data_IF_625667044685
#
_entry.id   IF_625667044685
#
_cell.length_a   1.000
_cell.length_b   1.000
_cell.length_c   1.000
_cell.angle_alpha   90.00
_cell.angle_beta   90.00
_cell.angle_gamma   90.00
#
_symmetry.space_group_name_H-M   'P 1'
#
loop_
_entity.id
_entity.type
_entity.pdbx_description
1 polymer ?
#
# COMPACT_ATOMS: atom_id res chain seq x y z
N UNK A 1 -6.95 19.35 -52.16
CA UNK A 1 -8.69 18.60 -52.15
C UNK A 1 -8.50 17.11 -52.10
N UNK A 2 -9.16 16.60 -51.44
CA UNK A 2 -9.30 15.37 -50.58
C UNK A 2 -9.23 15.51 -49.03
N UNK A 3 -9.83 15.51 -48.56
CA UNK A 3 -10.57 15.18 -46.89
C UNK A 3 -9.98 14.08 -46.28
N UNK A 4 -8.97 13.42 -45.76
CA UNK A 4 -9.09 12.56 -44.96
C UNK A 4 -10.42 12.43 -43.87
N UNK A 5 -11.71 11.65 -43.90
CA UNK A 5 -12.79 11.43 -43.38
C UNK A 5 -12.84 11.62 -41.75
N UNK A 6 -12.98 12.76 -41.48
CA UNK A 6 -13.96 12.86 -40.30
C UNK A 6 -15.10 11.95 -39.88
N UNK A 7 -15.33 10.73 -39.51
CA UNK A 7 -16.63 9.71 -38.98
C UNK A 7 -16.47 9.53 -37.65
N UNK A 8 -17.31 9.79 -36.91
CA UNK A 8 -17.34 9.72 -35.32
C UNK A 8 -17.24 8.27 -35.28
N UNK A 9 -16.02 8.31 -34.07
CA UNK A 9 -15.65 6.55 -33.20
C UNK A 9 -16.50 5.85 -32.85
N UNK A 10 -17.64 6.73 -32.35
CA UNK A 10 -18.45 5.91 -31.07
C UNK A 10 -20.06 5.34 -31.73
N UNK A 11 -20.67 5.76 -33.08
CA UNK A 11 -21.59 5.87 -33.30
C UNK A 11 -22.66 4.28 -32.46
N UNK A 12 -21.92 3.50 -32.11
CA UNK A 12 -22.46 2.02 -31.15
C UNK A 12 -22.13 2.19 -29.66
N UNK A 13 -21.96 2.88 -28.95
CA UNK A 13 -21.86 3.03 -27.21
C UNK A 13 -22.87 3.45 -26.83
N UNK A 14 -24.09 4.56 -27.39
CA UNK A 14 -25.16 4.61 -27.65
C UNK A 14 -26.36 4.14 -27.73
N UNK A 15 -26.07 2.61 -28.11
CA UNK A 15 -27.20 1.57 -28.49
C UNK A 15 -27.16 0.81 -27.36
N UNK A 16 -26.42 0.90 -26.12
CA UNK A 16 -26.94 0.59 -25.06
C UNK A 16 -27.58 1.02 -23.67
N UNK A 17 -29.09 0.76 -23.58
CA UNK A 17 -30.04 1.69 -22.49
C UNK A 17 -29.21 0.88 -21.07
N UNK A 18 -29.37 1.76 -20.28
CA UNK A 18 -29.04 1.78 -18.76
C UNK A 18 -28.11 0.74 -18.08
N UNK A 19 -26.89 1.29 -18.15
CA UNK A 19 -25.68 0.79 -17.19
C UNK A 19 -25.95 1.72 -15.78
N UNK A 20 -25.71 1.05 -15.12
CA UNK A 20 -25.10 1.80 -13.51
C UNK A 20 -24.15 2.96 -13.81
N UNK A 21 -24.30 3.80 -13.12
CA UNK A 21 -23.64 5.11 -12.55
C UNK A 21 -22.16 4.42 -11.99
N UNK A 22 -20.38 4.81 -11.87
CA UNK A 22 -19.88 4.41 -10.90
C UNK A 22 -20.42 4.54 -9.35
N UNK A 23 -20.95 5.44 -9.67
CA UNK A 23 -21.55 5.46 -8.01
C UNK A 23 -22.48 4.29 -7.67
N UNK A 24 -23.33 4.03 -8.08
CA UNK A 24 -24.42 3.46 -7.88
C UNK A 24 -24.34 1.64 -8.04
N UNK A 25 -22.69 1.64 -8.82
CA UNK A 25 -21.95 0.41 -9.31
C UNK A 25 -21.24 0.51 -7.25
N UNK A 26 -20.36 1.52 -7.19
CA UNK A 26 -19.71 1.28 -5.63
C UNK A 26 -21.11 0.87 -4.43
N UNK A 27 -22.07 2.20 -4.35
CA UNK A 27 -23.03 1.66 -3.22
C UNK A 27 -23.42 0.50 -3.26
N UNK A 28 -23.35 0.47 -4.19
CA UNK A 28 -24.68 -1.45 -4.63
C UNK A 28 -23.50 -2.76 -4.44
N UNK A 29 -21.80 -2.79 -4.60
CA UNK A 29 -21.06 -3.48 -4.16
C UNK A 29 -20.62 -3.26 -2.43
N UNK A 30 -20.51 -2.49 -2.02
CA UNK A 30 -20.13 -1.92 -0.43
C UNK A 30 -21.46 -1.89 0.42
N UNK A 31 -21.94 -2.98 0.80
CA UNK A 31 -22.80 -2.83 1.84
C UNK A 31 -21.80 -2.08 3.12
N UNK A 32 -22.56 -1.34 3.85
CA UNK A 32 -21.34 -0.79 5.20
C UNK A 32 -21.33 -1.56 5.86
N UNK A 33 -19.77 -2.30 6.39
CA UNK A 33 -20.14 -3.46 7.01
C UNK A 33 -19.78 -2.93 8.59
N UNK A 34 -19.36 -1.26 8.57
CA UNK A 34 -19.64 -0.94 10.10
C UNK A 34 -19.47 0.85 10.02
N UNK A 35 -19.89 0.60 11.29
CA UNK A 35 -20.37 2.55 10.96
C UNK A 35 -19.10 3.52 10.66
N UNK A 36 -18.01 3.18 11.52
CA UNK A 36 -16.60 4.02 10.64
C UNK A 36 -16.15 3.59 8.59
N UNK A 37 -17.45 2.98 8.59
CA UNK A 37 -16.99 2.60 6.95
C UNK A 37 -17.38 3.60 5.98
N UNK A 38 -15.80 4.26 5.65
CA UNK A 38 -16.04 5.66 4.63
C UNK A 38 -15.32 5.22 3.44
N UNK A 39 -15.17 4.17 3.38
CA UNK A 39 -14.87 2.87 1.86
C UNK A 39 -15.46 3.50 0.83
N UNK A 40 -16.22 3.47 0.70
CA UNK A 40 -17.26 3.81 -0.80
C UNK A 40 -17.22 5.41 -0.76
N UNK A 41 -16.97 6.45 0.42
CA UNK A 41 -16.77 7.94 -0.16
C UNK A 41 -15.20 8.15 -0.59
N UNK A 42 -14.47 7.23 0.19
CA UNK A 42 -13.08 7.61 -0.51
C UNK A 42 -13.17 6.67 -2.28
N UNK A 43 -13.33 5.79 -2.25
CA UNK A 43 -13.41 5.26 -3.88
C UNK A 43 -14.33 6.03 -4.50
N UNK A 44 -15.80 6.21 -4.32
CA UNK A 44 -15.99 7.53 -5.28
C UNK A 44 -15.21 9.05 -5.73
N UNK A 45 -14.68 9.30 -4.05
CA UNK A 45 -14.03 10.35 -4.57
C UNK A 45 -12.53 10.12 -5.75
N UNK A 46 -11.93 9.25 -5.32
CA UNK A 46 -11.09 8.76 -6.39
C UNK A 46 -11.59 8.37 -7.64
N UNK A 47 -12.53 7.53 -7.84
CA UNK A 47 -13.09 7.52 -9.23
C UNK A 47 -13.69 8.29 -9.97
N UNK A 48 -14.52 9.57 -9.28
CA UNK A 48 -14.99 10.90 -9.52
C UNK A 48 -14.07 11.46 -10.17
N UNK A 49 -12.69 11.80 -9.39
CA UNK A 49 -11.61 12.30 -9.84
C UNK A 49 -10.59 11.91 -11.59
N UNK A 50 -11.10 10.69 -11.48
CA UNK A 50 -10.32 9.89 -12.51
C UNK A 50 -10.73 10.06 -13.51
N UNK A 51 -12.37 9.78 -13.58
CA UNK A 51 -13.49 10.35 -14.49
C UNK A 51 -12.81 11.27 -14.94
N UNK A 52 -13.20 12.13 -14.61
CA UNK A 52 -13.51 13.70 -14.82
C UNK A 52 -12.00 14.31 -15.36
N UNK A 53 -10.19 13.75 -14.85
CA UNK A 53 -9.54 13.99 -15.36
C UNK A 53 -9.51 13.05 -16.75
N UNK A 54 -10.15 12.16 -16.91
CA UNK A 54 -10.25 11.58 -18.31
C UNK A 54 -11.27 12.34 -19.51
N UNK A 55 -12.18 12.95 -18.76
CA UNK A 55 -12.94 14.02 -19.53
C UNK A 55 -12.19 15.17 -20.61
N UNK A 56 -11.25 15.49 -19.18
CA UNK A 56 -10.63 16.83 -19.65
C UNK A 56 -9.45 16.50 -20.72
N UNK A 57 -8.86 15.05 -20.59
CA UNK A 57 -7.95 14.90 -20.82
C UNK A 57 -8.02 13.97 -22.60
N UNK A 58 -8.58 13.41 -22.63
CA UNK A 58 -9.06 11.79 -23.56
C UNK A 58 -10.57 12.43 -24.06
N UNK A 59 -11.22 13.25 -23.64
CA UNK A 59 -12.71 13.12 -24.36
C UNK A 59 -13.78 12.70 -23.65
N UNK A 60 -15.27 13.03 -23.64
CA UNK A 60 -15.72 12.56 -22.72
C UNK A 60 -16.27 10.88 -23.43
N UNK A 61 -16.03 10.86 -24.72
CA UNK A 61 -16.56 9.13 -25.36
C UNK A 61 -15.06 8.48 -24.66
N UNK A 62 -14.44 8.89 -24.30
CA UNK A 62 -13.35 7.69 -23.27
C UNK A 62 -13.85 7.43 -21.80
N UNK A 63 -14.42 8.77 -20.93
CA UNK A 63 -14.56 8.43 -20.15
C UNK A 63 -16.11 7.42 -19.71
N UNK A 64 -16.94 7.96 -20.69
CA UNK A 64 -18.51 6.85 -20.92
C UNK A 64 -18.46 5.74 -21.36
N UNK A 65 -17.18 5.55 -22.28
CA UNK A 65 -16.97 3.70 -22.43
C UNK A 65 -16.21 3.44 -20.89
N UNK A 66 -15.34 4.06 -20.59
CA UNK A 66 -15.03 3.39 -18.75
C UNK A 66 -15.97 3.36 -18.16
N UNK A 67 -16.97 4.38 -18.01
CA UNK A 67 -17.98 4.05 -17.15
C UNK A 67 -19.28 2.71 -17.51
N UNK A 68 -19.20 2.88 -18.33
CA UNK A 68 -19.76 2.04 -19.33
C UNK A 68 -19.60 0.20 -19.03
N UNK A 69 -18.14 -0.11 -19.06
CA UNK A 69 -17.73 -0.92 -18.88
C UNK A 69 -17.46 -1.41 -17.58
N UNK A 70 -17.42 -0.59 -16.23
CA UNK A 70 -17.58 -0.59 -15.07
C UNK A 70 -18.82 -0.51 -14.46
N UNK A 71 -19.96 -0.38 -15.20
CA UNK A 71 -21.10 -1.08 -14.60
C UNK A 71 -21.55 -1.98 -14.85
N UNK A 72 -21.17 -2.38 -16.14
CA UNK A 72 -21.69 -3.46 -16.58
C UNK A 72 -20.92 -4.97 -15.92
N UNK A 73 -19.61 -4.65 -15.73
CA UNK A 73 -18.70 -5.46 -14.97
C UNK A 73 -19.33 -5.97 -13.80
N UNK A 74 -19.85 -4.33 -12.61
CA UNK A 74 -20.37 -4.55 -11.65
C UNK A 74 -22.21 -5.28 -11.14
N UNK A 75 -22.38 -5.03 -12.74
CA UNK A 75 -23.94 -5.98 -12.83
C UNK A 75 -23.58 -7.40 -12.62
N UNK A 76 -22.45 -7.90 -13.80
CA UNK A 76 -22.44 -9.03 -13.84
C UNK A 76 -21.78 -9.65 -12.47
N UNK A 77 -20.85 -9.12 -11.63
CA UNK A 77 -20.21 -9.34 -10.52
C UNK A 77 -21.70 -9.72 -9.62
N UNK A 78 -22.93 -9.56 -9.35
CA UNK A 78 -24.31 -9.37 -9.01
C UNK A 78 -24.64 -10.45 -9.80
N UNK A 79 -25.89 -10.81 -10.63
CA UNK A 79 -26.14 -11.25 -11.38
C UNK A 79 -25.86 -13.01 -11.51
N UNK A 80 -24.66 -12.96 -12.09
CA UNK A 80 -23.40 -13.66 -12.30
C UNK A 80 -24.14 -14.46 -13.49
N UNK A 81 -25.06 -13.83 -14.41
CA UNK A 81 -26.20 -13.59 -15.47
C UNK A 81 -24.70 -13.86 -16.94
N UNK A 82 -24.88 -14.76 -17.52
CA UNK A 82 -24.26 -15.25 -19.05
C UNK A 82 -24.57 -13.87 -19.95
N UNK A 83 -25.67 -13.29 -20.17
CA UNK A 83 -25.90 -11.84 -20.69
C UNK A 83 -25.91 -10.99 -20.27
N UNK A 84 -25.54 -10.73 -19.72
CA UNK A 84 -24.62 -9.49 -18.69
C UNK A 84 -23.22 -9.24 -19.44
N UNK A 85 -22.66 -10.51 -18.63
CA UNK A 85 -21.16 -10.90 -19.36
C UNK A 85 -21.12 -10.73 -20.76
N UNK A 86 -21.93 -11.26 -21.89
CA UNK A 86 -21.78 -11.27 -23.34
C UNK A 86 -22.10 -10.01 -23.32
N UNK A 87 -22.84 -8.80 -23.08
CA UNK A 87 -22.85 -7.31 -23.45
C UNK A 87 -21.75 -6.97 -22.67
N UNK A 88 -20.74 -7.17 -21.83
CA UNK A 88 -19.92 -6.69 -21.14
C UNK A 88 -18.98 -6.74 -22.28
N UNK A 89 -18.39 -8.09 -22.75
CA UNK A 89 -17.67 -8.69 -24.19
C UNK A 89 -18.25 -7.79 -25.11
N UNK A 90 -19.39 -7.37 -25.53
CA UNK A 90 -20.30 -6.82 -26.70
C UNK A 90 -19.38 -5.28 -26.85
N UNK A 91 -19.35 -5.02 -26.21
CA UNK A 91 -18.85 -3.84 -25.31
C UNK A 91 -17.52 -3.50 -25.65
N UNK A 92 -16.56 -4.45 -25.34
CA UNK A 92 -15.00 -4.37 -24.92
C UNK A 92 -14.25 -4.58 -26.49
N UNK A 93 -15.50 -5.56 -27.02
CA UNK A 93 -15.45 -5.67 -28.53
C UNK A 93 -15.62 -4.89 -29.93
N UNK A 94 -16.16 -3.83 -29.10
CA UNK A 94 -16.45 -3.03 -30.23
C UNK A 94 -15.99 -1.65 -29.90
N UNK A 95 -14.85 -1.47 -28.99
CA UNK A 95 -13.59 -0.39 -28.73
C UNK A 95 -12.55 -0.64 -29.66
N UNK A 96 -12.29 0.56 -30.25
CA UNK A 96 -10.55 0.47 -31.40
C UNK A 96 -9.89 0.19 -30.16
N UNK A 97 -8.35 -0.02 -30.82
CA UNK A 97 -7.33 -0.40 -30.07
C UNK A 97 -6.73 0.53 -29.32
N UNK A 98 -6.78 1.75 -29.63
CA UNK A 98 -6.28 3.23 -28.63
C UNK A 98 -7.23 3.15 -27.49
N UNK A 99 -9.23 3.45 -27.29
CA UNK A 99 -9.54 3.48 -26.60
C UNK A 99 -9.72 2.15 -25.35
N UNK A 100 -9.11 0.59 -26.37
CA UNK A 100 -9.27 -0.42 -25.59
C UNK A 100 -7.90 -0.30 -24.84
N UNK A 101 -6.80 0.59 -25.05
CA UNK A 101 -5.49 0.74 -24.10
C UNK A 101 -5.65 1.67 -22.69
N UNK A 102 -6.48 2.87 -23.52
CA UNK A 102 -6.71 3.84 -22.77
C UNK A 102 -7.92 3.43 -21.29
N UNK A 103 -8.94 2.33 -21.88
CA UNK A 103 -9.82 2.17 -20.41
C UNK A 103 -9.12 0.70 -19.94
N UNK A 104 -8.55 0.08 -20.41
CA UNK A 104 -8.09 -1.09 -19.81
C UNK A 104 -6.79 -0.24 -18.71
N UNK A 105 -6.18 1.03 -19.12
CA UNK A 105 -5.32 1.82 -18.27
C UNK A 105 -6.15 2.29 -16.93
N UNK A 106 -7.32 2.86 -17.19
CA UNK A 106 -8.37 3.37 -16.58
C UNK A 106 -8.47 2.40 -15.51
N UNK A 107 -8.99 1.34 -16.00
CA UNK A 107 -9.79 0.12 -15.09
C UNK A 107 -8.23 -0.35 -14.14
N UNK A 108 -7.23 -0.02 -14.69
CA UNK A 108 -6.30 -0.46 -13.77
C UNK A 108 -5.99 0.26 -12.75
N UNK A 109 -5.86 1.48 -12.71
CA UNK A 109 -6.10 2.85 -12.18
C UNK A 109 -6.86 2.96 -11.05
N UNK A 110 -8.26 3.28 -11.65
CA UNK A 110 -9.36 2.60 -10.28
C UNK A 110 -9.43 1.21 -9.27
N UNK A 111 -8.78 0.30 -9.92
CA UNK A 111 -8.53 -0.95 -9.10
C UNK A 111 -7.22 -0.08 -7.87
N UNK A 112 -5.93 0.35 -8.49
CA UNK A 112 -5.13 0.33 -7.60
C UNK A 112 -5.58 1.85 -6.81
N UNK A 113 -6.80 2.28 -7.22
CA UNK A 113 -7.33 3.90 -5.47
C UNK A 113 -8.02 2.76 -5.20
N UNK A 114 -8.48 1.87 -5.53
CA UNK A 114 -9.46 0.93 -4.64
C UNK A 114 -8.42 0.34 -3.28
N UNK A 115 -7.43 -0.39 -3.98
CA UNK A 115 -6.40 -0.67 -2.79
C UNK A 115 -5.79 0.28 -1.92
N UNK A 116 -5.69 1.34 -2.63
CA UNK A 116 -5.03 2.23 -1.62
C UNK A 116 -5.71 2.85 -0.61
N UNK A 117 -7.88 3.05 -1.26
CA UNK A 117 -8.47 3.56 -0.16
C UNK A 117 -9.10 2.41 1.01
N UNK A 118 -9.05 1.13 0.58
CA UNK A 118 -8.83 0.11 1.48
C UNK A 118 -7.92 -0.11 2.80
N UNK A 119 -6.50 0.31 1.64
CA UNK A 119 -5.39 0.15 2.64
C UNK A 119 -5.68 1.58 3.79
N UNK A 120 -6.38 2.50 3.10
CA UNK A 120 -6.27 3.19 4.49
C UNK A 120 -7.48 3.06 5.37
N UNK A 121 -8.30 2.31 4.71
CA UNK A 121 -9.59 2.14 5.35
C UNK A 121 -9.21 0.85 6.43
N UNK A 122 -8.53 0.28 6.53
CA UNK A 122 -7.94 -0.60 6.91
C UNK A 122 -6.57 -0.20 8.01
N UNK A 123 -6.17 0.36 8.42
CA UNK A 123 -5.43 1.47 8.44
C UNK A 123 -6.15 2.23 9.93
N UNK A 124 -7.12 2.89 9.60
CA UNK A 124 -8.05 3.36 10.71
C UNK A 124 -9.44 2.94 11.26
N UNK A 125 -9.47 1.43 10.36
CA UNK A 125 -10.59 0.70 11.26
C UNK A 125 -10.16 0.38 12.73
N UNK A 126 -11.35 0.65 13.65
CA UNK A 126 -11.13 0.62 14.92
C UNK A 126 -11.11 -1.38 15.15
N UNK A 127 -10.76 -1.87 15.93
CA UNK A 127 -10.29 -3.46 16.44
C UNK A 127 -11.72 -3.93 16.70
N UNK A 128 -12.83 -4.64 16.14
CA UNK A 128 -13.85 -4.91 16.94
C UNK A 128 -13.52 -6.30 17.73
N UNK A 129 -13.58 -5.26 19.24
CA UNK A 129 -13.21 -5.99 20.24
C UNK A 129 -14.49 -6.60 20.83
N UNK A 130 -15.81 -6.22 20.76
CA UNK A 130 -16.73 -6.94 20.89
C UNK A 130 -17.36 -8.35 19.91
N UNK A 131 -16.82 -8.36 18.83
CA UNK A 131 -16.60 -9.46 18.02
C UNK A 131 -16.18 -10.59 18.30
N UNK A 132 -15.06 -10.57 19.49
CA UNK A 132 -14.35 -11.56 20.15
C UNK A 132 -14.95 -12.76 20.52
N UNK A 133 -14.48 -13.71 20.49
CA UNK A 133 -15.41 -14.83 20.75
C UNK A 133 -13.97 -15.59 21.90
N UNK A 134 -12.79 -14.93 22.05
CA UNK A 134 -12.08 -15.47 23.44
C UNK A 134 -10.63 -16.46 22.61
N UNK A 135 -10.83 -17.05 21.21
CA UNK A 135 -10.60 -18.27 20.54
C UNK A 135 -9.42 -17.74 20.30
N UNK A 136 -8.58 -19.24 19.77
CA UNK A 136 -7.85 -19.04 18.53
C UNK A 136 -8.13 -18.41 17.00
N UNK A 137 -9.18 -17.93 16.72
CA UNK A 137 -9.65 -17.79 15.41
C UNK A 137 -9.88 -16.61 15.71
N UNK A 138 -9.93 -15.73 16.38
CA UNK A 138 -9.96 -14.24 16.53
C UNK A 138 -8.62 -13.86 16.11
N UNK A 139 -7.48 -14.09 16.18
CA UNK A 139 -6.04 -14.32 15.66
C UNK A 139 -6.07 -14.47 14.43
N UNK A 140 -7.36 -14.58 13.64
CA UNK A 140 -7.19 -15.09 11.93
C UNK A 140 -7.93 -13.79 11.44
N UNK A 141 -8.07 -12.97 11.88
CA UNK A 141 -8.57 -11.99 10.90
C UNK A 141 -7.79 -10.15 12.05
N UNK A 142 -7.38 -9.44 11.06
CA UNK A 142 -6.43 -8.04 11.62
C UNK A 142 -7.60 -7.23 12.69
N UNK A 143 -9.05 -7.27 12.02
CA UNK A 143 -10.40 -6.51 12.91
C UNK A 143 -10.19 -6.99 14.37
N UNK A 144 -9.92 -8.59 14.72
CA UNK A 144 -10.28 -9.24 15.94
C UNK A 144 -9.11 -9.39 16.28
N UNK A 145 -7.55 -9.23 16.09
CA UNK A 145 -6.33 -9.76 16.37
C UNK A 145 -5.88 -9.08 18.13
N UNK A 146 -5.22 -10.34 18.67
CA UNK A 146 -4.63 -9.12 20.10
C UNK A 146 -3.72 -8.28 19.57
N UNK A 147 -3.89 -7.49 20.73
CA UNK A 147 -2.69 -6.21 20.34
C UNK A 147 -1.52 -6.70 21.35
N UNK A 148 -0.48 -6.10 21.44
CA UNK A 148 0.85 -7.03 22.11
C UNK A 148 0.21 -6.40 23.57
N UNK A 149 -0.22 -5.54 24.38
CA UNK A 149 -0.91 -5.23 25.19
C UNK A 149 -1.71 -6.54 25.78
N UNK A 150 -3.23 -7.39 25.29
CA UNK A 150 -3.69 -8.07 25.17
C UNK A 150 -2.76 -9.92 25.36
N UNK A 151 -2.01 -9.54 24.64
CA UNK A 151 -1.15 -10.68 24.28
C UNK A 151 -0.57 -10.76 26.07
N UNK A 152 -0.02 -9.88 26.57
CA UNK A 152 1.00 -9.81 27.53
C UNK A 152 -0.32 -9.92 28.87
N UNK A 153 -1.08 -9.59 28.67
CA UNK A 153 -2.42 -9.60 29.77
C UNK A 153 -2.91 -11.42 29.74
N UNK A 154 -3.12 -11.90 28.65
CA UNK A 154 -3.50 -13.07 28.25
C UNK A 154 -2.42 -14.10 28.49
N UNK A 155 -1.11 -13.96 28.36
CA UNK A 155 -0.18 -15.35 29.05
C UNK A 155 -0.52 -15.02 30.50
N UNK A 156 -0.31 -13.59 31.65
CA UNK A 156 -0.45 -13.20 32.77
C UNK A 156 -1.45 -14.26 33.55
N UNK A 157 -2.70 -14.19 32.22
CA UNK A 157 -3.88 -14.89 32.98
C UNK A 157 -4.01 -16.76 32.61
N UNK A 158 -2.65 -17.01 32.19
CA UNK A 158 -2.38 -18.42 31.63
C UNK A 158 -1.42 -18.68 33.05
N UNK A 159 -0.84 -17.56 33.95
CA UNK A 159 0.11 -17.90 34.62
C UNK A 159 1.87 -17.73 34.43
N UNK A 160 2.02 -16.98 33.34
CA UNK A 160 3.28 -16.79 33.02
C UNK A 160 3.51 -15.53 34.20
N UNK A 161 5.06 -15.36 34.40
CA UNK A 161 5.25 -14.22 35.39
C UNK A 161 5.75 -13.36 34.96
N UNK A 162 6.02 -12.10 35.06
CA UNK A 162 6.43 -10.62 34.82
C UNK A 162 7.87 -11.30 33.76
N UNK A 163 8.66 -11.89 34.62
CA UNK A 163 9.98 -11.96 34.40
C UNK A 163 10.04 -13.01 33.39
N UNK A 164 9.18 -14.11 33.05
CA UNK A 164 8.90 -15.20 32.18
C UNK A 164 8.58 -14.19 30.60
N UNK A 165 7.58 -13.43 30.43
CA UNK A 165 7.61 -12.86 29.93
C UNK A 165 8.40 -11.88 28.79
N UNK A 166 9.33 -11.41 30.22
CA UNK A 166 10.61 -10.29 29.63
C UNK A 166 11.61 -10.87 29.35
N UNK A 167 11.88 -12.08 29.92
CA UNK A 167 13.06 -13.34 29.50
C UNK A 167 12.74 -13.65 27.97
N UNK A 168 11.49 -14.10 27.80
CA UNK A 168 11.06 -14.71 26.31
C UNK A 168 11.16 -13.65 25.13
N UNK A 169 10.66 -12.57 25.89
CA UNK A 169 11.45 -11.19 24.54
C UNK A 169 12.79 -10.86 24.42
N UNK A 170 13.43 -11.22 25.62
CA UNK A 170 15.16 -10.61 25.26
C UNK A 170 15.62 -12.11 24.06
N UNK A 171 14.98 -13.32 23.99
CA UNK A 171 15.08 -14.13 23.34
C UNK A 171 14.77 -14.36 22.08
N UNK A 172 13.83 -13.62 21.84
CA UNK A 172 12.61 -13.71 20.42
C UNK A 172 13.28 -13.59 19.63
N UNK A 173 13.65 -13.64 18.24
CA UNK A 173 13.94 -13.24 17.05
C UNK A 173 13.34 -13.53 15.89
N UNK A 174 12.66 -12.18 15.15
CA UNK A 174 11.73 -12.59 13.78
C UNK A 174 12.02 -12.29 13.03
N UNK A 175 12.96 -12.80 11.96
CA UNK A 175 13.48 -12.73 10.83
C UNK A 175 12.02 -13.00 9.58
N UNK A 176 11.96 -11.32 8.64
CA UNK A 176 11.39 -11.13 7.65
C UNK A 176 12.25 -11.05 6.36
N UNK A 177 12.26 -11.92 5.12
CA UNK A 177 12.88 -12.26 4.12
C UNK A 177 12.08 -11.51 3.25
N UNK A 178 12.57 -10.63 2.20
CA UNK A 178 11.73 -9.94 1.33
C UNK A 178 12.25 -10.44 0.40
N UNK A 179 11.18 -10.68 -0.51
CA UNK A 179 11.30 -11.23 -2.46
C UNK A 179 11.24 -11.14 -3.22
N UNK A 180 11.38 -11.06 -3.89
CA UNK A 180 11.26 -10.08 -5.89
C UNK A 180 9.59 -10.70 -5.74
N UNK A 181 8.99 -9.36 -5.74
CA UNK A 181 7.34 -9.62 -6.07
C UNK A 181 7.61 -10.01 -7.62
N UNK A 182 7.05 -11.36 -8.30
CA UNK A 182 7.14 -11.94 -9.73
C UNK A 182 6.49 -11.32 -10.54
N UNK A 183 5.59 -10.40 -10.41
CA UNK A 183 4.73 -9.62 -11.54
C UNK A 183 4.82 -8.37 -11.43
N UNK A 184 5.15 -7.54 -10.11
CA UNK A 184 5.28 -6.10 -10.18
C UNK A 184 6.25 -5.53 -10.87
N UNK A 185 5.57 -5.28 -12.08
CA UNK A 185 6.36 -4.16 -13.00
C UNK A 185 6.13 -2.66 -12.92
N UNK A 186 5.49 -2.46 -11.66
CA UNK A 186 4.83 -0.86 -11.26
C UNK A 186 6.02 0.16 -11.05
N UNK A 187 6.35 1.06 -11.66
CA UNK A 187 7.26 1.94 -11.69
C UNK A 187 7.22 2.69 -10.20
N UNK A 188 8.95 2.63 -9.16
CA UNK A 188 8.98 3.60 -8.43
C UNK A 188 8.03 4.81 -8.19
N UNK A 189 8.24 5.39 -8.98
CA UNK A 189 7.66 7.11 -9.28
C UNK A 189 6.00 6.80 -9.48
N UNK A 190 5.34 5.65 -9.51
CA UNK A 190 3.93 5.40 -9.22
C UNK A 190 3.92 5.13 -8.22
N UNK A 191 4.28 4.23 -7.60
CA UNK A 191 4.20 3.44 -5.91
C UNK A 191 4.36 5.14 -5.13
N UNK A 192 5.32 6.31 -5.44
CA UNK A 192 5.47 7.38 -4.72
C UNK A 192 3.93 8.44 -5.18
N UNK A 193 3.55 8.55 -5.99
CA UNK A 193 2.28 9.25 -6.18
C UNK A 193 1.09 8.13 -5.58
N UNK A 194 1.03 6.91 -4.96
CA UNK A 194 0.30 6.21 -3.96
C UNK A 194 0.00 5.98 -2.95
N UNK A 195 1.56 6.40 -2.62
CA UNK A 195 1.64 6.78 -1.21
C UNK A 195 1.50 8.19 -0.86
N UNK A 196 1.69 8.84 -1.71
CA UNK A 196 1.11 10.53 -1.20
C UNK A 196 -0.26 10.63 -1.25
N UNK A 197 -1.03 10.05 -2.33
CA UNK A 197 -2.81 9.93 -2.01
C UNK A 197 -3.00 8.94 -0.64
N UNK A 198 -2.90 7.51 -0.58
CA UNK A 198 -2.64 7.78 0.38
C UNK A 198 -2.66 8.64 1.98
N UNK A 199 -1.65 9.30 1.84
CA UNK A 199 -1.05 10.35 2.64
C UNK A 199 -1.94 11.29 3.10
N UNK A 200 -3.11 11.88 1.68
CA UNK A 200 -3.75 12.98 1.76
C UNK A 200 -5.58 12.15 1.98
N UNK A 201 -5.37 11.22 1.88
CA UNK A 201 -6.56 10.45 2.41
C UNK A 201 -6.75 9.99 3.88
N UNK A 202 -5.62 10.10 4.17
CA UNK A 202 -5.46 10.05 5.87
C UNK A 202 -5.70 11.46 6.62
N UNK A 203 -5.15 12.19 5.84
CA UNK A 203 -4.99 13.70 6.25
C UNK A 203 -6.36 14.34 6.20
N UNK A 204 -7.33 13.38 5.47
CA UNK A 204 -9.07 13.76 4.96
C UNK A 204 -10.06 13.04 5.97
N UNK A 205 -9.27 12.67 7.09
CA UNK A 205 -9.73 11.39 8.05
C UNK A 205 -9.90 12.46 9.36
N UNK A 206 -8.99 13.55 9.32
CA UNK A 206 -8.93 14.53 10.48
C UNK A 206 -10.27 15.78 10.77
N UNK A 207 -10.50 15.02 12.28
CA UNK A 207 -11.68 15.22 12.52
C UNK A 207 -12.19 17.16 12.53
N UNK A 208 -10.78 17.69 12.05
CA UNK A 208 -10.99 19.50 12.23
C UNK A 208 -10.25 20.11 11.56
N UNK A 209 -10.66 19.80 10.16
CA UNK A 209 -10.40 20.57 9.15
C UNK A 209 -11.48 21.76 8.58
N UNK A 210 -10.20 22.68 8.03
CA UNK A 210 -11.66 24.24 7.73
C UNK A 210 -12.03 23.63 6.47
N UNK A 211 -12.95 24.39 5.47
CA UNK A 211 -13.74 24.40 4.52
C UNK A 211 -12.66 24.46 3.84
N UNK A 212 -11.85 25.27 3.52
CA UNK A 212 -10.74 25.83 2.43
C UNK A 212 -9.57 24.69 2.69
N UNK A 213 -9.07 24.12 3.99
CA UNK A 213 -7.76 23.24 3.42
C UNK A 213 -8.86 21.34 3.12
N UNK A 214 -10.06 21.49 3.23
CA UNK A 214 -10.38 20.44 2.49
C UNK A 214 -10.10 20.64 1.47
N UNK A 215 -11.02 21.57 0.45
CA UNK A 215 -10.91 21.93 -0.68
C UNK A 215 -9.12 22.19 -0.96
N UNK A 216 -8.43 22.44 -0.18
CA UNK A 216 -6.93 22.37 -0.94
C UNK A 216 -6.44 20.67 -0.75
N UNK A 217 -6.65 20.30 0.02
CA UNK A 217 -6.99 18.50 -0.12
C UNK A 217 -7.45 18.12 -1.18
N UNK A 218 -8.69 18.39 -1.43
CA UNK A 218 -9.15 17.63 -2.72
C UNK A 218 -8.12 17.85 -4.55
N UNK A 219 -7.79 19.25 -4.43
CA UNK A 219 -7.16 19.23 -4.86
C UNK A 219 -5.49 18.92 -5.08
N UNK A 220 -5.04 18.50 -4.05
CA UNK A 220 -3.67 17.97 -4.08
C UNK A 220 -4.28 16.28 -4.37
N UNK A 221 -5.38 15.79 -3.92
CA UNK A 221 -5.64 14.26 -4.26
C UNK A 221 -5.65 14.41 -5.74
N UNK A 222 -6.65 15.40 -6.75
CA UNK A 222 -6.79 14.86 -7.91
C UNK A 222 -5.69 15.68 -8.72
N UNK A 223 -4.56 16.28 -7.97
CA UNK A 223 -3.27 16.58 -8.58
C UNK A 223 -2.55 15.28 -9.33
N UNK A 224 -2.58 14.71 -8.03
CA UNK A 224 -1.57 13.40 -7.47
C UNK A 224 -2.21 12.43 -8.39
N UNK A 225 -3.76 12.33 -8.49
CA UNK A 225 -4.29 11.40 -9.76
C UNK A 225 -4.12 11.65 -11.16
N UNK A 226 -4.12 12.98 -11.65
CA UNK A 226 -3.50 12.90 -12.72
C UNK A 226 -1.97 12.83 -13.04
N UNK A 227 -1.34 13.13 -11.77
CA UNK A 227 -0.08 12.84 -12.69
C UNK A 227 0.51 11.63 -12.01
N UNK A 228 -0.44 10.59 -11.62
CA UNK A 228 -0.66 8.77 -12.02
C UNK A 228 -0.43 8.48 -12.99
N UNK A 229 -1.89 9.28 -13.32
CA UNK A 229 -2.68 8.82 -14.95
C UNK A 229 -1.36 8.98 -15.89
N UNK A 230 -1.34 10.37 -15.89
CA UNK A 230 0.33 10.55 -17.14
C UNK A 230 1.48 10.17 -16.67
N UNK A 231 1.87 8.64 -15.63
CA UNK A 231 3.08 8.36 -16.00
C UNK A 231 2.27 6.77 -15.92
N UNK A 232 3.15 6.47 -16.90
CA UNK A 232 3.23 5.18 -17.57
C UNK A 232 3.39 3.70 -16.55
N UNK A 233 2.12 3.10 -16.11
CA UNK A 233 1.92 2.01 -15.38
C UNK A 233 3.18 0.99 -15.75
N UNK A 234 2.72 0.26 -17.09
CA UNK A 234 3.88 -0.82 -17.18
C UNK A 234 5.39 -0.10 -17.72
N UNK A 235 6.35 -1.05 -16.98
CA UNK A 235 7.33 -0.97 -17.74
C UNK A 235 7.62 -1.52 -18.92
N UNK A 236 8.15 -0.85 -19.89
CA UNK A 236 8.60 -1.27 -21.77
C UNK A 236 9.49 -2.72 -21.33
N UNK A 237 10.51 -2.72 -20.49
CA UNK A 237 11.10 -4.13 -20.22
C UNK A 237 11.29 -4.55 -19.04
N UNK A 238 11.15 -5.88 -19.28
CA UNK A 238 11.12 -6.70 -17.46
C UNK A 238 11.96 -5.49 -16.91
N UNK A 239 12.34 -5.88 -15.27
CA UNK A 239 12.90 -5.01 -14.45
C UNK A 239 14.28 -6.05 -14.17
N UNK A 240 15.30 -5.50 -14.46
CA UNK A 240 16.54 -5.67 -13.87
C UNK A 240 16.58 -6.42 -12.32
N UNK A 241 17.33 -7.17 -12.02
CA UNK A 241 17.26 -7.63 -10.74
C UNK A 241 18.39 -6.61 -9.69
N UNK A 242 18.87 -6.18 -10.16
CA UNK A 242 19.11 -4.48 -9.25
C UNK A 242 18.17 -3.63 -9.08
N UNK A 243 17.05 -3.50 -10.10
CA UNK A 243 16.01 -2.59 -10.13
C UNK A 243 14.83 -3.13 -9.18
N UNK A 244 14.57 -4.63 -9.20
CA UNK A 244 14.03 -5.30 -7.74
C UNK A 244 14.12 -4.85 -6.58
N UNK A 245 15.51 -5.11 -6.47
CA UNK A 245 16.25 -4.83 -4.97
C UNK A 245 16.19 -3.17 -4.85
N UNK A 246 16.25 -2.56 -6.01
CA UNK A 246 15.73 -0.81 -5.63
C UNK A 246 14.29 -0.60 -4.92
N UNK A 247 13.90 -1.81 -5.06
CA UNK A 247 11.83 -1.66 -5.37
C UNK A 247 12.02 -1.96 -3.79
N UNK A 248 12.48 -2.86 -3.38
CA UNK A 248 12.15 -3.62 -2.05
C UNK A 248 13.15 -2.78 -1.10
N UNK A 249 13.88 -2.42 -1.57
CA UNK A 249 14.70 -1.30 -0.88
C UNK A 249 13.55 0.38 -0.26
N UNK A 250 12.87 0.59 -1.06
CA UNK A 250 12.07 1.55 -0.71
C UNK A 250 11.20 1.82 -0.28
N UNK A 251 11.17 0.56 0.34
CA UNK A 251 9.84 -0.26 1.50
C UNK A 251 10.19 -0.38 2.68
N UNK A 252 12.08 -0.62 2.90
CA UNK A 252 12.84 0.07 4.17
C UNK A 252 12.77 1.62 3.94
N UNK A 253 13.28 1.94 3.19
CA UNK A 253 13.45 3.29 3.88
C UNK A 253 11.96 4.61 4.29
N UNK A 254 10.91 3.67 3.11
CA UNK A 254 9.60 4.62 3.29
C UNK A 254 8.57 4.31 4.81
N UNK A 255 9.04 3.00 5.12
CA UNK A 255 7.59 2.34 5.93
C UNK A 255 8.44 1.73 6.85
N UNK A 256 9.51 0.76 6.59
CA UNK A 256 10.16 -0.23 7.76
C UNK A 256 10.82 0.56 8.41
N UNK A 257 11.80 1.85 8.45
CA UNK A 257 12.61 2.13 8.81
C UNK A 257 12.17 3.10 9.95
N UNK A 258 11.04 3.72 9.68
CA UNK A 258 10.04 4.47 10.91
C UNK A 258 9.42 3.56 11.68
N UNK A 259 9.18 2.23 11.23
CA UNK A 259 8.01 1.81 11.58
C UNK A 259 8.79 0.69 12.65
N UNK A 260 9.70 0.29 12.70
CA UNK A 260 10.47 -0.81 13.63
C UNK A 260 10.87 0.12 14.99
N UNK A 261 11.42 0.92 14.76
CA UNK A 261 11.16 2.16 16.16
C UNK A 261 9.97 2.21 16.90
N UNK A 262 9.00 2.61 16.03
CA UNK A 262 7.61 2.95 16.85
C UNK A 262 7.18 1.92 17.49
N UNK A 263 7.37 0.46 16.53
CA UNK A 263 6.81 -0.97 16.79
C UNK A 263 7.64 -0.92 18.49
N UNK A 264 8.71 -1.72 18.36
CA UNK A 264 9.37 -1.60 20.02
C UNK A 264 9.25 -0.40 21.15
N UNK A 265 8.86 0.81 20.71
CA UNK A 265 8.39 1.71 21.41
C UNK A 265 6.85 1.31 22.42
N UNK A 266 6.11 0.84 21.35
CA UNK A 266 4.63 0.04 21.88
C UNK A 266 4.99 -1.46 22.52
N UNK A 267 6.32 -2.40 21.93
CA UNK A 267 6.63 -2.92 23.65
C UNK A 267 6.88 -2.55 24.67
N UNK A 268 8.01 -1.41 24.49
CA UNK A 268 8.62 -1.20 26.11
C UNK A 268 7.15 -0.53 26.85
N UNK A 269 6.15 0.17 26.05
CA UNK A 269 4.32 0.70 26.68
C UNK A 269 4.01 -0.41 27.53
N UNK A 270 4.06 -1.52 26.67
CA UNK A 270 2.86 -2.64 26.98
C UNK A 270 4.07 -3.29 28.36
N UNK A 271 5.35 -3.28 28.02
CA UNK A 271 6.10 -3.86 29.49
C UNK A 271 5.27 -3.11 30.47
N UNK A 272 5.72 -1.80 30.70
CA UNK A 272 5.86 -0.93 31.45
C UNK A 272 4.07 -1.02 32.35
N UNK A 273 2.87 -1.27 31.41
CA UNK A 273 1.59 -1.68 31.94
C UNK A 273 1.36 -3.04 32.48
N UNK A 274 2.54 -4.05 32.07
CA UNK A 274 2.79 -5.17 32.99
C UNK A 274 3.22 -5.00 35.07
N UNK A 275 4.33 -3.74 34.50
CA UNK A 275 4.99 -3.82 35.89
C UNK A 275 6.57 -3.31 35.56
N UNK A 276 6.90 -3.83 34.66
CA UNK A 276 8.30 -3.81 33.91
C UNK A 276 9.15 -1.84 34.09
N UNK A 277 9.87 -2.09 35.00
CA UNK A 277 10.55 -0.71 35.02
C UNK A 277 11.61 0.10 33.61
N UNK A 278 11.81 -1.25 33.54
CA UNK A 278 13.16 -1.30 32.39
C UNK A 278 12.73 -1.22 30.81
N UNK A 279 13.62 -0.49 29.71
CA UNK A 279 13.36 -1.36 28.72
C UNK A 279 13.86 -2.36 28.03
N UNK A 280 13.10 -3.15 26.84
CA UNK A 280 14.16 -3.99 26.22
C UNK A 280 15.33 -3.45 25.35
N UNK A 281 16.66 -4.04 26.07
CA UNK A 281 17.84 -3.40 25.79
C UNK A 281 18.37 -2.79 23.95
N UNK A 282 18.85 -2.19 23.77
CA UNK A 282 18.32 -1.40 22.67
C UNK A 282 19.35 -2.71 21.56
N UNK A 283 20.36 -3.64 22.09
CA UNK A 283 21.08 -4.11 21.20
C UNK A 283 20.60 -5.33 20.69
N UNK A 284 19.13 -5.96 21.38
CA UNK A 284 18.75 -7.21 20.65
C UNK A 284 18.13 -7.13 19.39
N UNK A 285 18.60 -7.89 18.72
CA UNK A 285 17.69 -7.73 17.44
C UNK A 285 16.41 -8.63 16.96
N UNK A 286 14.91 -8.13 18.00
CA UNK A 286 14.13 -8.81 17.82
C UNK A 286 13.17 -8.65 16.84
N UNK A 287 13.72 -7.71 15.54
CA UNK A 287 12.98 -7.88 14.21
C UNK A 287 14.55 -7.48 13.74
N UNK A 288 14.71 -8.73 12.70
CA UNK A 288 15.48 -8.79 11.66
C UNK A 288 14.69 -8.77 9.90
N UNK A 289 15.46 -7.82 9.46
CA UNK A 289 15.09 -8.17 7.84
C UNK A 289 16.58 -8.46 6.64
N UNK A 290 15.90 -9.98 6.14
CA UNK A 290 17.14 -10.13 4.97
C UNK A 290 16.34 -10.68 3.66
N UNK A 291 17.07 -10.52 2.55
CA UNK A 291 16.52 -10.16 1.17
C UNK A 291 17.00 -11.40 0.33
N UNK A 292 16.09 -12.09 -0.15
CA UNK A 292 16.72 -12.59 -1.52
C UNK A 292 16.69 -12.30 -2.93
N UNK A 293 16.25 -10.86 -2.62
CA UNK A 293 16.48 -9.74 -4.19
C UNK A 293 17.68 -9.97 -4.57
N UNK A 294 17.96 -10.41 -5.75
CA UNK A 294 19.42 -10.39 -6.06
C UNK A 294 20.09 -11.40 -5.33
N UNK A 295 19.60 -12.41 -4.78
CA UNK A 295 20.34 -13.80 -4.25
C UNK A 295 19.86 -14.75 -4.53
N UNK A 296 18.91 -14.94 -4.58
CA UNK A 296 17.68 -16.00 -5.04
C UNK A 296 18.19 -16.63 -6.86
N UNK A 297 18.84 -17.83 -7.45
CA UNK A 297 19.15 -17.88 -8.45
C UNK A 297 18.20 -19.17 -9.11
N UNK A 298 17.48 -19.72 -8.04
CA UNK A 298 16.56 -21.51 -8.39
C UNK A 298 15.46 -20.75 -9.42
N UNK A 299 15.68 -21.17 -11.02
CA UNK A 299 14.98 -21.07 -11.98
C UNK A 299 15.19 -20.07 -12.65
N UNK A 300 16.25 -18.94 -12.56
CA UNK A 300 16.63 -18.10 -14.04
C UNK A 300 17.65 -18.97 -14.76
N UNK A 301 17.40 -18.85 -16.00
CA UNK A 301 18.29 -18.96 -17.17
C UNK A 301 19.84 -18.17 -17.07
N UNK A 302 20.85 -18.17 -17.57
CA UNK A 302 21.78 -17.83 -16.97
C UNK A 302 21.80 -16.82 -18.24
N UNK A 303 21.51 -15.71 -18.15
CA UNK A 303 21.97 -14.45 -18.52
C UNK A 303 23.46 -14.29 -19.30
N UNK A 304 23.96 -14.54 -20.37
CA UNK A 304 25.43 -14.46 -20.58
C UNK A 304 26.40 -13.27 -20.32
N UNK A 305 25.69 -11.86 -19.39
CA UNK A 305 25.73 -10.58 -19.83
C UNK A 305 25.57 -10.03 -18.37
N UNK A 306 26.03 -11.10 -17.33
CA UNK A 306 25.64 -10.13 -15.73
C UNK A 306 26.77 -9.96 -15.14
N UNK A 307 27.19 -8.51 -14.96
CA UNK A 307 28.47 -8.09 -14.45
C UNK A 307 28.29 -9.10 -12.34
N UNK A 308 29.68 -9.40 -12.05
CA UNK A 308 29.30 -9.90 -11.04
C UNK A 308 29.23 -9.04 -10.03
N UNK A 309 28.15 -9.55 -9.34
CA UNK A 309 26.96 -8.88 -7.70
C UNK A 309 27.73 -9.06 -6.83
N UNK A 310 29.46 -7.97 -7.01
CA UNK A 310 29.71 -7.21 -5.60
C UNK A 310 28.82 -6.40 -5.15
N UNK A 311 27.56 -5.71 -5.63
CA UNK A 311 27.55 -4.46 -5.30
C UNK A 311 25.72 -4.65 -4.54
N UNK A 312 25.26 -6.26 -4.51
CA UNK A 312 24.01 -6.76 -3.73
C UNK A 312 24.44 -6.32 -1.92
N UNK A 313 25.69 -6.93 -1.78
CA UNK A 313 25.78 -7.14 -0.62
C UNK A 313 26.34 -6.21 0.42
N UNK A 314 26.80 -5.07 -0.56
CA UNK A 314 27.44 -3.76 0.23
C UNK A 314 26.34 -2.83 0.66
N UNK A 315 24.97 -2.71 0.14
CA UNK A 315 23.96 -1.87 0.30
C UNK A 315 23.22 -2.01 1.66
N UNK A 316 23.40 -3.51 1.84
CA UNK A 316 22.67 -4.38 3.02
C UNK A 316 23.48 -4.04 4.24
N UNK A 317 24.90 -4.44 3.94
CA UNK A 317 25.77 -4.35 5.45
C UNK A 317 26.17 -2.44 5.32
N UNK A 318 26.19 -1.87 4.81
CA UNK A 318 26.47 0.05 4.49
C UNK A 318 25.13 0.60 5.65
N UNK A 319 23.96 -0.08 5.63
CA UNK A 319 22.88 0.43 6.28
C UNK A 319 23.47 0.51 7.86
N UNK A 320 23.84 -0.53 8.35
CA UNK A 320 24.70 -0.99 9.53
C UNK A 320 25.60 0.31 10.42
N UNK A 321 26.50 1.11 9.24
CA UNK A 321 27.16 1.82 9.93
C UNK A 321 26.94 2.98 9.44
N UNK A 322 25.85 3.74 8.64
CA UNK A 322 26.21 5.00 8.19
C UNK A 322 25.27 5.91 9.39
N UNK A 323 25.05 4.91 10.22
CA UNK A 323 24.22 5.83 11.43
C UNK A 323 25.13 5.89 12.96
N UNK A 324 26.22 5.26 13.12
CA UNK A 324 27.04 5.24 14.09
C UNK A 324 28.30 6.06 14.58
N UNK A 325 28.16 7.05 13.26
CA UNK A 325 29.81 8.38 13.25
C UNK A 325 28.86 9.36 13.16
N UNK A 326 27.63 10.05 13.74
CA UNK A 326 27.22 11.25 13.21
C UNK A 326 26.26 11.90 14.63
N UNK A 327 25.91 10.85 15.61
CA UNK A 327 25.17 10.93 16.48
C UNK A 327 25.87 10.75 17.89
N UNK A 328 26.69 11.36 18.29
CA UNK A 328 27.31 11.35 19.15
C UNK A 328 28.16 12.64 19.37
N UNK A 329 27.25 13.15 20.87
CA UNK A 329 27.55 15.00 21.61
C UNK A 329 26.64 15.34 22.28
N UNK A 330 26.62 14.59 23.21
CA UNK A 330 26.52 15.35 24.81
C UNK A 330 27.23 14.22 25.86
N UNK A 331 27.97 13.93 26.51
CA UNK A 331 27.82 13.66 28.06
C UNK A 331 28.95 13.93 28.51
N UNK A 332 29.55 15.08 28.68
CA UNK A 332 30.86 15.33 29.63
C UNK A 332 30.71 14.88 31.32
N UNK A 333 30.86 14.19 31.36
CA UNK A 333 31.21 13.46 32.93
C UNK A 333 32.89 12.63 33.17
N UNK A 334 33.29 13.05 34.11
CA UNK A 334 34.68 13.60 34.50
C UNK A 334 35.32 12.18 34.41
N UNK A 335 36.51 11.27 34.24
CA UNK A 335 37.61 11.21 34.65
C UNK A 335 39.00 11.51 34.20
N UNK A 336 40.05 12.06 34.76
CA UNK A 336 41.44 12.53 34.63
C UNK A 336 42.10 11.30 34.74
N UNK A 337 43.14 10.68 33.87
CA UNK A 337 44.47 10.13 34.11
C UNK A 337 45.45 10.73 34.40
N UNK A 338 45.97 10.69 35.81
CA UNK A 338 47.15 11.15 36.10
C UNK A 338 48.70 10.77 35.34
N UNK A 339 49.31 11.62 35.42
CA UNK A 339 50.74 11.62 34.42
C UNK A 339 51.84 10.60 34.85
N UNK A 340 52.08 10.14 34.19
CA UNK A 340 54.02 10.01 34.63
C UNK A 340 54.61 9.06 33.28
N UNK A 341 55.31 9.81 32.21
CA UNK A 341 56.57 9.85 31.76
C UNK A 341 57.64 7.75 31.96
N UNK A 342 58.51 7.79 31.40
CA UNK A 342 59.35 8.90 30.24
C UNK A 342 59.36 8.38 28.86
#
# INVERSE_FOLDING_TARGET
MGTLGEGPVLTRIHTFPEHLSVHEALERVNERVADDDIIVEDEELLANSLLSILRELEGDDIAEAVETVYGLSAQYNRSSDPADLERLQAVIASLDPAASILCASALSHMLTFHNVAEGVQMAYRQRKVSERHGAIEDEGSALTESSITETFEKLRAQGLTVDDIYQALCRQRVDIVLTAHPTQSIRRSLLQKHARIRHLLVKRREEKMSPERKEELEEAIRSEIQAAWRTDEIRRSQPSPQDEMRGGMSYMHETIWPGVPRFLRRVDTALRHLGVQHRLPYRLPIIAFSSWMGGDRDGERPSPRAPRWKHATATVSTHRVYRLKHGGGCDRDGERPSSAHP
#
